data_IF_107850134861
#
_entry.id   IF_107850134861
#
_cell.length_a   1.000
_cell.length_b   1.000
_cell.length_c   1.000
_cell.angle_alpha   90.00
_cell.angle_beta   90.00
_cell.angle_gamma   90.00
#
_symmetry.space_group_name_H-M   'P 1'
#
loop_
_entity.id
_entity.type
_entity.pdbx_description
1 polymer ?
#
# COMPACT_ATOMS: atom_id res chain seq x y z
N UNK A 1 27.12 -24.50 -44.71
CA UNK A 1 27.54 -25.58 -44.12
C UNK A 1 28.16 -25.30 -42.23
N UNK A 2 28.93 -24.21 -42.22
CA UNK A 2 29.40 -23.87 -41.41
C UNK A 2 28.82 -22.77 -40.39
N UNK A 3 28.21 -22.18 -41.14
CA UNK A 3 27.15 -20.95 -40.39
C UNK A 3 25.99 -21.96 -39.68
N UNK A 4 25.31 -23.00 -40.33
CA UNK A 4 24.52 -23.33 -39.86
C UNK A 4 24.58 -24.28 -38.49
N UNK A 5 25.71 -24.76 -38.64
CA UNK A 5 26.41 -25.68 -36.82
C UNK A 5 26.37 -24.67 -35.87
N UNK A 6 26.96 -23.26 -36.32
CA UNK A 6 27.16 -22.46 -35.30
C UNK A 6 25.49 -21.92 -34.78
N UNK A 7 24.88 -21.67 -35.72
CA UNK A 7 23.26 -20.97 -35.34
C UNK A 7 22.43 -22.09 -34.56
N UNK A 8 22.99 -23.65 -34.84
CA UNK A 8 22.36 -24.37 -34.20
C UNK A 8 22.89 -24.92 -32.59
N UNK A 9 23.86 -24.12 -32.40
CA UNK A 9 24.93 -24.07 -31.38
C UNK A 9 24.62 -23.27 -30.27
N UNK A 10 24.31 -22.04 -31.01
CA UNK A 10 23.79 -20.75 -30.52
C UNK A 10 22.64 -20.75 -30.09
N UNK A 11 21.83 -21.75 -30.83
CA UNK A 11 20.09 -22.15 -30.06
C UNK A 11 20.25 -22.36 -28.57
N UNK A 12 20.61 -23.73 -29.24
CA UNK A 12 21.21 -24.84 -27.80
C UNK A 12 21.75 -24.00 -26.55
N UNK A 13 22.20 -23.18 -26.77
CA UNK A 13 22.91 -22.15 -25.48
C UNK A 13 21.61 -21.17 -25.36
N UNK A 14 20.54 -20.97 -25.88
CA UNK A 14 19.82 -19.79 -26.01
C UNK A 14 20.75 -18.40 -25.98
N UNK A 15 21.41 -18.17 -26.89
CA UNK A 15 22.66 -17.20 -26.97
C UNK A 15 21.58 -16.12 -28.49
N UNK A 16 20.78 -15.87 -27.97
CA UNK A 16 19.96 -15.36 -29.24
C UNK A 16 19.97 -13.90 -29.96
N UNK A 17 21.12 -13.05 -28.46
CA UNK A 17 21.38 -12.15 -29.57
C UNK A 17 23.07 -12.16 -30.18
N UNK A 18 23.84 -13.02 -30.09
CA UNK A 18 24.60 -13.44 -30.77
C UNK A 18 24.56 -14.23 -31.93
N UNK A 19 23.29 -15.57 -32.11
CA UNK A 19 22.51 -15.70 -33.40
C UNK A 19 21.81 -14.64 -34.25
N UNK A 20 21.17 -13.87 -33.66
CA UNK A 20 20.97 -12.48 -34.52
C UNK A 20 21.97 -11.86 -35.20
N UNK A 21 23.35 -11.98 -34.81
CA UNK A 21 24.33 -10.88 -35.08
C UNK A 21 24.72 -11.83 -36.11
N UNK A 22 24.72 -12.81 -36.15
CA UNK A 22 25.60 -13.97 -37.03
C UNK A 22 24.67 -14.31 -38.25
N UNK A 23 23.58 -14.27 -38.35
CA UNK A 23 22.81 -14.26 -39.06
C UNK A 23 22.49 -12.92 -39.65
N UNK A 24 22.77 -11.43 -39.21
CA UNK A 24 22.83 -10.22 -39.89
C UNK A 24 24.12 -10.27 -40.73
N UNK A 25 25.37 -11.38 -39.83
CA UNK A 25 26.48 -10.69 -41.03
C UNK A 25 26.31 -11.78 -42.19
N UNK A 26 25.58 -12.92 -41.55
CA UNK A 26 25.70 -14.08 -42.93
C UNK A 26 24.30 -13.37 -44.39
N UNK A 27 23.42 -12.76 -43.76
CA UNK A 27 22.14 -12.13 -44.88
C UNK A 27 23.79 -11.15 -45.66
N UNK A 28 23.91 -10.20 -44.92
CA UNK A 28 24.93 -8.74 -45.52
C UNK A 28 26.00 -9.79 -46.31
N UNK A 29 26.42 -10.44 -45.82
CA UNK A 29 27.38 -11.23 -47.17
C UNK A 29 27.00 -11.82 -48.36
N UNK A 30 25.60 -12.66 -48.31
CA UNK A 30 25.04 -13.50 -49.41
C UNK A 30 24.34 -11.91 -50.40
N UNK A 31 23.91 -11.17 -49.70
CA UNK A 31 23.25 -10.35 -50.46
C UNK A 31 24.01 -9.56 -51.46
N UNK A 32 25.46 -9.41 -51.31
CA UNK A 32 26.63 -8.62 -51.57
C UNK A 32 27.10 -9.61 -52.83
N UNK A 33 26.91 -10.69 -53.18
CA UNK A 33 27.06 -11.85 -54.20
C UNK A 33 26.14 -12.61 -54.84
N UNK A 34 24.92 -12.58 -54.33
CA UNK A 34 23.86 -13.08 -54.74
C UNK A 34 22.25 -12.03 -54.85
N UNK A 35 21.60 -12.38 -55.77
CA UNK A 35 19.81 -11.66 -56.22
C UNK A 35 19.31 -12.12 -54.69
N UNK A 36 18.38 -10.79 -54.44
CA UNK A 36 17.86 -11.06 -53.04
C UNK A 36 16.73 -11.97 -53.48
N UNK A 37 16.21 -12.56 -54.47
CA UNK A 37 15.08 -13.80 -54.85
C UNK A 37 15.69 -14.83 -54.51
N UNK A 38 16.85 -15.17 -54.48
CA UNK A 38 17.86 -16.56 -54.19
C UNK A 38 17.73 -17.24 -52.44
N UNK A 39 17.46 -18.55 -52.62
CA UNK A 39 16.98 -19.32 -51.92
C UNK A 39 17.53 -19.19 -50.59
N UNK A 40 19.02 -18.95 -50.51
CA UNK A 40 20.31 -19.16 -49.44
C UNK A 40 20.03 -17.17 -48.90
N UNK A 41 18.98 -16.55 -49.49
CA UNK A 41 18.94 -14.95 -49.18
C UNK A 41 17.79 -15.43 -47.97
N UNK A 42 16.92 -15.93 -48.91
CA UNK A 42 15.15 -16.25 -48.18
C UNK A 42 15.26 -17.01 -47.28
N UNK A 43 16.34 -17.98 -47.19
CA UNK A 43 16.87 -19.20 -45.56
C UNK A 43 17.45 -17.99 -44.99
N UNK A 44 18.13 -17.34 -44.76
CA UNK A 44 18.56 -16.52 -43.40
C UNK A 44 18.10 -15.38 -43.41
N UNK A 45 16.74 -14.87 -43.82
CA UNK A 45 15.97 -14.06 -43.72
C UNK A 45 14.94 -14.71 -42.78
N UNK A 46 14.57 -15.55 -42.80
CA UNK A 46 13.51 -16.90 -42.03
C UNK A 46 14.24 -16.82 -40.44
N UNK A 47 15.45 -17.59 -40.82
CA UNK A 47 16.39 -17.76 -39.59
C UNK A 47 16.17 -16.14 -39.20
N UNK A 48 17.02 -15.50 -39.50
CA UNK A 48 16.64 -14.10 -38.75
C UNK A 48 15.46 -13.45 -37.98
N UNK A 49 14.23 -13.26 -38.52
CA UNK A 49 13.12 -13.58 -38.19
C UNK A 49 13.46 -14.40 -36.63
N UNK A 50 13.30 -15.66 -36.87
CA UNK A 50 13.16 -16.96 -35.94
C UNK A 50 13.73 -16.41 -34.75
N UNK A 51 15.02 -15.83 -34.94
CA UNK A 51 15.97 -15.37 -33.83
C UNK A 51 16.07 -14.26 -33.42
N UNK A 52 15.27 -13.60 -33.95
CA UNK A 52 14.79 -11.84 -33.27
C UNK A 52 13.07 -12.55 -32.63
N UNK A 53 12.18 -13.46 -33.41
CA UNK A 53 11.46 -13.83 -32.40
C UNK A 53 11.51 -14.31 -31.20
N UNK A 54 12.85 -15.46 -31.04
CA UNK A 54 13.41 -15.96 -29.99
C UNK A 54 13.92 -15.09 -28.79
N UNK A 55 14.77 -14.41 -29.14
CA UNK A 55 15.46 -13.15 -28.49
C UNK A 55 14.28 -12.73 -27.54
N UNK A 56 13.24 -11.89 -28.11
CA UNK A 56 12.23 -10.77 -27.98
C UNK A 56 11.44 -11.87 -27.06
N UNK A 57 11.24 -13.11 -26.93
CA UNK A 57 10.63 -13.76 -26.11
C UNK A 57 11.43 -14.11 -24.77
N UNK A 58 12.53 -14.32 -24.73
CA UNK A 58 13.27 -14.17 -23.65
C UNK A 58 13.64 -13.25 -23.04
N UNK A 59 13.77 -11.89 -23.67
CA UNK A 59 13.74 -10.51 -23.03
C UNK A 59 12.16 -9.99 -22.33
N UNK A 60 11.28 -10.65 -23.02
CA UNK A 60 10.25 -10.34 -22.48
C UNK A 60 9.67 -11.12 -20.74
N UNK A 61 9.83 -12.47 -21.40
CA UNK A 61 9.91 -13.20 -20.03
C UNK A 61 10.95 -12.63 -19.01
N UNK A 62 12.10 -12.36 -18.80
CA UNK A 62 13.26 -11.76 -18.01
C UNK A 62 12.42 -10.81 -18.23
N UNK A 63 11.86 -9.43 -18.62
CA UNK A 63 11.33 -8.28 -18.25
C UNK A 63 10.29 -9.36 -17.08
N UNK A 64 9.42 -9.52 -17.26
CA UNK A 64 8.12 -10.00 -16.45
C UNK A 64 8.52 -10.72 -14.96
N UNK A 65 9.88 -11.43 -15.44
CA UNK A 65 10.32 -12.22 -14.00
C UNK A 65 10.58 -11.02 -13.08
N UNK A 66 11.18 -10.09 -13.54
CA UNK A 66 12.06 -8.81 -12.81
C UNK A 66 11.17 -7.94 -12.30
N UNK A 67 9.76 -7.56 -12.94
CA UNK A 67 8.59 -6.84 -12.79
C UNK A 67 7.74 -7.98 -11.79
N UNK A 68 7.76 -9.37 -11.23
CA UNK A 68 6.59 -9.54 -10.76
C UNK A 68 7.59 -9.63 -9.21
N UNK A 69 9.06 -9.78 -9.53
CA UNK A 69 9.85 -9.67 -8.27
C UNK A 69 9.55 -8.34 -7.86
N UNK A 70 9.84 -7.28 -8.31
CA UNK A 70 9.57 -5.67 -7.99
C UNK A 70 8.09 -5.76 -7.59
N UNK A 71 7.04 -6.65 -7.65
CA UNK A 71 5.84 -6.47 -7.19
C UNK A 71 5.59 -7.22 -5.96
N UNK A 72 6.11 -8.57 -6.34
CA UNK A 72 6.45 -8.70 -4.36
C UNK A 72 7.41 -8.26 -3.28
N UNK A 73 8.12 -7.75 -3.39
CA UNK A 73 8.72 -7.23 -3.10
C UNK A 73 8.07 -5.59 -2.15
N UNK A 74 7.74 -5.35 -3.58
CA UNK A 74 6.69 -4.01 -2.87
C UNK A 74 5.45 -3.95 -1.87
N UNK A 75 4.92 -5.42 -2.24
CA UNK A 75 3.72 -6.15 -1.08
C UNK A 75 4.78 -6.50 0.01
N UNK A 76 5.56 -7.15 0.33
CA UNK A 76 5.99 -7.42 1.42
C UNK A 76 6.57 -6.22 2.18
N UNK A 77 6.78 -5.62 1.54
CA UNK A 77 7.00 -3.97 2.56
C UNK A 77 5.84 -3.44 3.01
N UNK A 78 4.91 -3.25 1.83
CA UNK A 78 3.58 -2.74 2.95
C UNK A 78 2.84 -3.85 3.79
N UNK A 79 3.00 -5.00 3.52
CA UNK A 79 2.66 -5.83 5.05
C UNK A 79 3.56 -5.67 5.73
N UNK A 80 4.61 -5.48 5.77
CA UNK A 80 5.77 -5.11 7.46
C UNK A 80 5.50 -4.06 7.21
N UNK A 81 4.67 -2.42 6.86
CA UNK A 81 4.75 -0.97 6.93
C UNK A 81 2.97 -1.49 7.97
N UNK A 82 2.41 -1.91 7.64
CA UNK A 82 0.81 -2.38 7.68
C UNK A 82 0.99 -3.40 9.17
N UNK A 83 1.49 -4.00 9.49
CA UNK A 83 1.86 -4.81 10.50
C UNK A 83 2.33 -3.94 11.90
N UNK A 84 3.68 -3.22 11.48
CA UNK A 84 3.94 -1.92 12.20
C UNK A 84 3.16 -1.13 12.89
N UNK A 85 2.20 -0.75 11.64
CA UNK A 85 1.23 0.48 12.48
C UNK A 85 0.01 -0.44 13.14
N UNK A 86 -0.43 -1.50 13.00
CA UNK A 86 -1.13 -2.59 13.40
C UNK A 86 -0.27 -2.66 15.23
N UNK A 87 0.37 -2.87 14.99
CA UNK A 87 1.27 -3.04 16.64
C UNK A 87 1.55 -1.69 17.36
N UNK A 88 1.69 -0.54 16.68
CA UNK A 88 1.53 1.10 17.02
C UNK A 88 0.50 0.88 17.40
N UNK A 89 -0.73 0.77 16.90
CA UNK A 89 -1.94 0.95 17.36
C UNK A 89 -2.16 -0.25 18.67
N UNK A 90 -2.13 -0.94 18.76
CA UNK A 90 -2.43 -2.24 19.98
C UNK A 90 -1.88 -1.59 21.09
N UNK A 91 -0.39 -1.37 21.19
CA UNK A 91 0.37 -0.43 21.50
C UNK A 91 -0.11 0.70 22.42
N UNK A 92 -0.70 1.65 21.63
CA UNK A 92 -1.12 3.13 22.08
C UNK A 92 -2.59 2.31 22.56
N UNK A 93 -4.03 1.79 22.20
CA UNK A 93 -4.64 1.45 22.27
C UNK A 93 -4.68 0.70 23.88
N UNK A 94 -3.81 -0.06 23.75
CA UNK A 94 -3.76 -1.16 25.37
C UNK A 94 -2.85 0.66 26.36
N UNK A 95 -2.11 1.48 26.34
CA UNK A 95 -1.65 2.50 27.04
C UNK A 95 -3.23 2.93 27.77
N UNK A 96 -3.77 3.58 26.24
CA UNK A 96 -4.80 4.55 26.54
C UNK A 96 -5.83 3.48 27.73
N UNK A 97 -6.23 2.14 27.76
CA UNK A 97 -7.80 1.32 28.01
C UNK A 97 -7.31 0.74 29.34
N UNK A 98 -5.99 0.03 29.02
CA UNK A 98 -5.64 -0.80 30.02
C UNK A 98 -4.62 -0.46 30.91
N UNK A 99 -3.62 0.95 30.99
CA UNK A 99 -2.62 1.17 32.05
C UNK A 99 -3.83 2.68 32.19
N UNK A 100 -4.29 2.49 33.42
CA UNK A 100 -4.73 3.83 34.18
C UNK A 100 -3.77 4.48 34.39
N UNK A 101 -2.61 4.21 34.93
CA UNK A 101 -0.99 5.19 35.63
C UNK A 101 -0.76 5.79 34.08
N UNK A 102 -0.28 4.66 33.45
CA UNK A 102 0.24 5.21 32.15
C UNK A 102 -0.77 6.37 31.10
N UNK A 103 -1.78 6.21 31.20
CA UNK A 103 -2.92 7.09 30.60
C UNK A 103 -2.62 8.54 31.22
N UNK A 104 -3.00 8.57 32.83
CA UNK A 104 -2.86 9.88 33.55
C UNK A 104 -1.47 10.31 33.22
N UNK A 105 -0.31 10.03 32.89
CA UNK A 105 0.77 10.57 32.72
C UNK A 105 1.25 11.28 30.81
N UNK A 106 -0.08 9.74 30.51
CA UNK A 106 0.20 10.51 28.77
C UNK A 106 -0.83 11.56 29.10
N UNK A 107 -2.16 11.99 29.08
CA UNK A 107 -2.91 12.70 29.66
C UNK A 107 -2.14 14.11 29.90
N UNK A 108 -1.27 14.13 30.71
CA UNK A 108 -0.94 15.35 31.63
C UNK A 108 -0.12 15.82 30.59
N UNK A 109 1.06 14.93 29.87
CA UNK A 109 1.84 15.44 28.77
C UNK A 109 1.37 16.05 27.52
N UNK A 110 0.67 14.98 27.18
CA UNK A 110 -0.77 15.71 25.91
C UNK A 110 -1.20 16.86 26.17
N UNK A 111 -1.75 18.10 27.71
CA UNK A 111 -2.12 18.55 27.96
C UNK A 111 -1.26 19.76 27.88
N UNK A 112 -0.50 19.60 28.05
CA UNK A 112 0.97 20.38 27.74
C UNK A 112 1.34 20.77 25.80
N UNK A 113 0.90 19.77 25.64
CA UNK A 113 1.36 20.26 24.10
C UNK A 113 -0.37 20.20 23.24
N UNK A 114 -1.36 20.64 23.96
CA UNK A 114 -2.64 21.23 23.69
C UNK A 114 -3.68 20.11 22.64
N UNK A 115 -3.35 18.59 23.61
CA UNK A 115 -3.42 17.45 22.19
C UNK A 115 -4.58 16.33 23.31
N UNK A 116 -4.83 16.96 24.18
CA UNK A 116 -5.64 16.12 25.23
C UNK A 116 -7.13 15.94 24.80
N UNK A 117 -7.98 16.70 24.17
CA UNK A 117 -8.63 16.79 23.44
C UNK A 117 -9.02 15.12 22.29
N UNK A 118 -8.05 15.51 21.73
CA UNK A 118 -8.12 14.42 20.96
C UNK A 118 -7.68 12.65 21.52
N UNK A 119 -7.08 12.91 22.61
CA UNK A 119 -6.82 11.42 23.22
C UNK A 119 -8.18 11.47 23.66
N UNK A 120 -9.15 12.29 24.63
CA UNK A 120 -10.40 12.11 25.02
C UNK A 120 -11.46 11.49 23.91
N UNK A 121 -11.32 12.41 22.90
CA UNK A 121 -12.22 12.25 22.07
C UNK A 121 -11.87 10.18 21.46
N UNK A 122 -10.86 10.29 21.21
CA UNK A 122 -9.96 9.16 20.67
C UNK A 122 -10.87 7.49 21.97
N UNK A 123 -10.70 8.00 22.80
CA UNK A 123 -10.85 6.80 23.99
C UNK A 123 -12.78 6.97 24.36
N UNK A 124 -13.04 8.07 24.02
CA UNK A 124 -14.42 8.28 23.61
C UNK A 124 -15.19 7.35 22.53
N UNK A 125 -14.64 6.85 21.40
CA UNK A 125 -14.90 6.27 20.36
C UNK A 125 -14.65 4.82 21.12
N UNK A 126 -13.66 4.52 21.72
CA UNK A 126 -13.70 3.22 21.80
C UNK A 126 -14.41 2.59 22.70
N UNK A 127 -15.03 3.34 24.03
CA UNK A 127 -16.29 3.33 24.50
C UNK A 127 -17.42 3.31 23.84
N UNK A 128 -17.65 4.01 22.77
CA UNK A 128 -18.78 3.93 21.58
C UNK A 128 -18.64 2.72 21.07
N UNK A 129 -17.30 1.74 20.52
CA UNK A 129 -17.62 0.74 19.65
C UNK A 129 -17.64 -0.27 20.38
N UNK A 130 -17.84 -0.34 21.55
CA UNK A 130 -17.88 -1.52 22.70
C UNK A 130 -18.85 -2.25 22.60
N UNK A 131 -18.78 -3.51 22.08
CA UNK A 131 -19.47 -4.35 21.20
C UNK A 131 -20.96 -4.66 21.80
N UNK A 132 -21.39 -4.89 23.36
CA UNK A 132 -22.17 -5.15 24.68
C UNK A 132 -23.45 -4.21 24.70
N UNK A 133 -23.30 -3.11 23.96
CA UNK A 133 -24.23 -1.78 24.08
C UNK A 133 -25.49 -2.49 23.32
N UNK A 134 -26.62 -1.99 23.96
CA UNK A 134 -28.24 -1.99 23.47
C UNK A 134 -28.18 -0.50 22.53
N UNK A 135 -28.96 -0.45 21.77
CA UNK A 135 -29.14 0.44 20.07
C UNK A 135 -29.44 1.49 21.38
N UNK A 136 -29.92 2.35 21.98
CA UNK A 136 -30.52 2.99 23.37
C UNK A 136 -29.17 3.58 23.50
N UNK A 137 -28.76 3.10 24.11
CA UNK A 137 -27.00 3.42 24.95
C UNK A 137 -26.18 4.10 23.98
N UNK A 138 -26.18 2.99 22.73
CA UNK A 138 -25.23 3.20 21.78
C UNK A 138 -25.11 4.74 20.89
N UNK A 139 -26.73 4.47 20.53
CA UNK A 139 -27.21 6.43 19.88
C UNK A 139 -26.94 7.14 21.14
N UNK A 140 -26.94 7.31 22.43
CA UNK A 140 -26.67 7.92 23.42
C UNK A 140 -25.11 8.40 23.29
N UNK A 141 -24.72 7.69 23.44
CA UNK A 141 -22.69 7.45 23.34
C UNK A 141 -22.64 8.30 22.19
N UNK A 142 -23.33 7.74 20.93
CA UNK A 142 -22.35 8.57 19.61
C UNK A 142 -23.11 9.92 19.74
N UNK A 143 -24.31 10.35 20.17
CA UNK A 143 -24.58 11.86 20.11
C UNK A 143 -23.60 12.52 20.58
N UNK A 144 -23.57 11.97 22.59
CA UNK A 144 -23.17 12.49 23.29
C UNK A 144 -21.02 13.04 22.71
N UNK A 145 -20.45 12.00 22.04
CA UNK A 145 -18.74 12.66 21.19
C UNK A 145 -19.42 13.12 20.50
N UNK A 146 -20.46 13.50 19.75
CA UNK A 146 -20.45 14.52 18.67
C UNK A 146 -20.91 15.76 19.13
N UNK A 147 -21.49 15.90 19.99
CA UNK A 147 -21.73 17.06 20.69
C UNK A 147 -20.62 18.01 21.40
N UNK A 148 -19.58 17.05 22.60
CA UNK A 148 -18.92 17.31 23.36
C UNK A 148 -17.80 17.42 22.75
N UNK A 149 -17.24 16.92 21.25
CA UNK A 149 -16.03 17.67 20.79
C UNK A 149 -16.25 17.69 19.24
N UNK A 150 -16.91 17.56 18.84
CA UNK A 150 -17.50 17.51 17.38
C UNK A 150 -18.38 18.55 17.34
N UNK A 151 -19.28 19.26 17.93
CA UNK A 151 -20.10 20.52 17.84
C UNK A 151 -19.33 21.44 18.33
N UNK A 152 -19.28 21.39 19.06
CA UNK A 152 -18.57 22.46 20.10
C UNK A 152 -16.96 22.64 20.13
N UNK A 153 -16.23 22.08 19.00
CA UNK A 153 -15.00 22.23 17.65
C UNK A 153 -13.69 22.36 19.12
N UNK A 154 -14.19 21.55 20.20
CA UNK A 154 -12.48 20.76 20.90
C UNK A 154 -11.71 20.25 19.53
N UNK A 155 -12.24 19.64 18.79
CA UNK A 155 -11.69 18.44 18.15
C UNK A 155 -11.09 19.15 16.42
N UNK A 156 -10.51 19.98 16.32
CA UNK A 156 -10.09 20.84 14.99
C UNK A 156 -10.27 20.04 13.60
N UNK A 157 -9.41 18.86 13.63
CA UNK A 157 -8.80 18.22 12.67
C UNK A 157 -10.07 17.37 11.87
N UNK A 158 -11.45 17.53 12.81
CA UNK A 158 -12.45 16.90 11.95
C UNK A 158 -13.49 18.45 11.27
N UNK A 159 -13.23 17.33 9.51
CA UNK A 159 -13.57 18.54 8.52
C UNK A 159 -15.13 18.91 8.47
N UNK A 160 -15.79 19.50 7.77
CA UNK A 160 -16.88 20.00 7.82
C UNK A 160 -18.17 19.23 6.88
N UNK A 161 -17.26 18.30 6.02
CA UNK A 161 -18.27 17.35 5.57
C UNK A 161 -17.69 15.91 6.20
N UNK A 162 -16.84 15.43 6.86
CA UNK A 162 -16.94 14.76 8.14
C UNK A 162 -18.08 15.19 9.39
N UNK A 163 -18.05 15.68 9.80
CA UNK A 163 -19.59 16.46 10.56
C UNK A 163 -20.30 16.51 10.21
N UNK A 164 -20.93 16.61 9.16
CA UNK A 164 -22.19 16.87 8.32
C UNK A 164 -22.75 15.08 8.28
N UNK A 165 -21.85 14.48 7.70
CA UNK A 165 -21.64 12.97 7.13
C UNK A 165 -22.44 12.15 8.94
N UNK A 166 -21.28 12.60 10.09
CA UNK A 166 -21.97 11.94 11.29
C UNK A 166 -23.04 12.66 11.90
N UNK A 167 -23.63 13.75 11.64
CA UNK A 167 -24.27 14.76 12.42
C UNK A 167 -25.49 13.97 11.63
N UNK A 168 -25.89 13.92 9.81
CA UNK A 168 -26.86 13.06 9.58
C UNK A 168 -27.15 11.97 9.76
N UNK A 169 -26.14 10.68 10.30
CA UNK A 169 -25.96 9.69 10.67
C UNK A 169 -26.38 9.31 11.85
N UNK A 170 -26.30 10.21 12.82
CA UNK A 170 -27.41 10.16 14.80
C UNK A 170 -28.57 10.34 14.32
N UNK A 171 -28.80 11.83 13.91
CA UNK A 171 -30.10 12.56 13.70
C UNK A 171 -31.25 11.95 12.67
N UNK A 172 -31.19 10.43 11.96
CA UNK A 172 -32.03 10.00 11.30
C UNK A 172 -32.98 8.65 12.27
N UNK A 173 -33.94 9.24 12.63
CA UNK A 173 -34.73 8.40 13.59
C UNK A 173 -35.09 7.25 12.57
N UNK A 174 -34.91 6.04 13.56
CA UNK A 174 -35.48 4.90 13.36
C UNK A 174 -34.00 4.15 12.37
N UNK A 175 -33.06 4.67 11.95
CA UNK A 175 -32.14 4.31 11.52
C UNK A 175 -31.32 3.54 12.65
N UNK A 176 -30.56 2.12 12.79
CA UNK A 176 -29.56 1.47 13.08
C UNK A 176 -28.07 2.53 13.40
N UNK A 177 -27.30 2.73 14.40
CA UNK A 177 -26.06 3.32 14.10
C UNK A 177 -24.89 2.16 13.98
N UNK A 178 -24.21 2.55 13.41
CA UNK A 178 -23.20 1.34 12.89
C UNK A 178 -21.73 1.78 13.96
N UNK A 179 -21.53 0.85 14.44
CA UNK A 179 -20.29 0.86 15.02
C UNK A 179 -18.94 1.35 14.38
N UNK A 180 -18.94 1.00 13.21
CA UNK A 180 -17.85 2.20 12.57
C UNK A 180 -18.33 3.46 11.90
N UNK A 181 -19.30 4.13 12.91
CA UNK A 181 -19.50 5.76 12.26
C UNK A 181 -18.09 6.53 12.72
N UNK A 182 -17.41 6.56 13.55
CA UNK A 182 -16.15 7.45 13.79
C UNK A 182 -15.03 6.63 13.29
N UNK A 183 -15.57 5.27 12.33
CA UNK A 183 -13.70 5.10 12.11
C UNK A 183 -12.58 5.56 11.40
N UNK A 184 -13.20 6.61 10.52
CA UNK A 184 -12.08 7.39 9.44
C UNK A 184 -11.61 8.56 10.27
N UNK A 185 -12.29 9.27 11.31
CA UNK A 185 -12.05 10.23 12.35
C UNK A 185 -11.30 9.71 13.48
N UNK A 186 -11.29 8.38 13.86
CA UNK A 186 -10.72 8.03 14.76
C UNK A 186 -9.35 7.57 14.06
N UNK A 187 -9.40 6.41 12.99
CA UNK A 187 -7.54 6.75 12.06
C UNK A 187 -7.33 7.99 12.10
N UNK A 188 -7.76 9.01 11.79
CA UNK A 188 -6.70 10.42 11.52
C UNK A 188 -6.37 10.97 12.98
N UNK A 189 -7.41 10.75 14.08
CA UNK A 189 -6.94 11.49 15.27
C UNK A 189 -6.10 10.41 15.83
N UNK A 190 -5.64 9.03 15.56
CA UNK A 190 -4.59 8.44 15.94
C UNK A 190 -3.28 8.38 14.90
N UNK A 191 -3.30 8.86 13.95
CA UNK A 191 -2.38 9.17 12.98
C UNK A 191 -1.49 10.68 13.19
N UNK A 192 -2.23 11.47 14.08
CA UNK A 192 -2.32 12.41 14.48
C UNK A 192 -1.54 12.61 15.50
N UNK A 193 -2.24 11.95 16.88
CA UNK A 193 -1.41 12.12 17.78
C UNK A 193 -0.18 11.15 18.03
N UNK A 194 -0.25 10.17 17.06
CA UNK A 194 1.02 8.82 17.22
C UNK A 194 1.89 9.43 17.06
N UNK A 195 2.06 10.13 15.63
CA UNK A 195 3.33 11.02 15.24
C UNK A 195 3.72 12.19 15.66
N UNK A 196 2.40 13.30 16.06
CA UNK A 196 2.97 14.39 16.45
C UNK A 196 2.51 14.38 18.06
N UNK A 197 2.65 13.22 19.07
CA UNK A 197 2.57 13.84 20.22
C UNK A 197 2.90 12.21 20.79
N UNK A 198 2.64 10.78 20.81
CA UNK A 198 3.09 10.07 21.44
C UNK A 198 4.36 9.68 21.22
N UNK A 199 4.59 9.68 20.01
CA UNK A 199 6.69 9.44 19.77
C UNK A 199 7.26 10.14 20.95
N UNK A 200 7.21 11.61 20.93
CA UNK A 200 7.72 12.69 21.69
C UNK A 200 7.54 12.38 23.26
N UNK A 201 6.39 11.56 23.57
CA UNK A 201 5.85 11.11 25.06
C UNK A 201 6.59 9.45 25.13
N UNK A 202 6.39 8.53 23.97
CA UNK A 202 7.80 7.78 24.66
C UNK A 202 9.30 7.95 23.97
N UNK A 203 9.77 8.67 23.98
CA UNK A 203 11.43 9.64 24.05
C UNK A 203 11.22 9.97 25.33
N UNK A 204 10.86 10.74 26.15
CA UNK A 204 10.91 11.10 27.56
C UNK A 204 10.22 10.24 28.46
N UNK A 205 9.69 8.94 28.30
CA UNK A 205 9.60 8.24 29.34
C UNK A 205 10.36 7.02 28.96
N UNK A 206 11.85 7.32 28.54
CA UNK A 206 12.46 6.12 28.43
C UNK A 206 14.01 6.91 29.62
#
# INVERSE_FOLDING_TARGET
MATSMLLQSLDTMKCYKEAVHTCQHAYSVRVRSLPDTHQSVLEIIEQLDEFISKRETVEMINEDFILLARNEYEKKCREELANESERHLAEFRDLLLKDPEGLAKFLLFARQEFAEDLIEFWIAIEEFRETKLDTKTLRSRAVHAYLTYIESRRVKIITAAQRKKIKKAITIPGKKISHSLYDDVQAQIFDLVYTGVYVRYLAQVK
#
